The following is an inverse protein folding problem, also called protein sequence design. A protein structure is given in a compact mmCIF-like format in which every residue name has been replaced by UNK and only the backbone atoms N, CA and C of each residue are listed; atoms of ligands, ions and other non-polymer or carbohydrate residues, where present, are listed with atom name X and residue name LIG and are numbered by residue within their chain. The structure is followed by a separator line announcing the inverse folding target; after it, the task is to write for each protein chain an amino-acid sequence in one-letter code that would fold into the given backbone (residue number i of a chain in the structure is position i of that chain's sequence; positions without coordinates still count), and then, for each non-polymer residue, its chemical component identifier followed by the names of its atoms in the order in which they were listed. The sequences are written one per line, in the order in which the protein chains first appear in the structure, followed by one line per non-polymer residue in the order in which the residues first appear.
data_IF_951906790248
#
_entry.id   IF_951906790248
#
_cell.length_a   1.000
_cell.length_b   1.000
_cell.length_c   1.000
_cell.angle_alpha   90.00
_cell.angle_beta   90.00
_cell.angle_gamma   90.00
#
_symmetry.space_group_name_H-M   'P 1'
#
loop_
_entity.id
_entity.type
_entity.pdbx_description
1 polymer ?
#
# COMPACT_ATOMS: atom_id res chain seq x y z
N UNK A 1 -29.74 -2.67 -3.13
CA UNK A 1 -30.62 -2.74 -1.73
C UNK A 1 -31.72 -2.58 -2.57
N UNK A 2 -33.01 -3.72 -1.97
CA UNK A 2 -34.10 -3.74 -2.23
C UNK A 2 -34.86 -3.68 -1.18
N UNK A 3 -36.06 -3.12 -1.00
CA UNK A 3 -37.52 -2.85 -0.35
C UNK A 3 -37.57 -1.10 0.11
N UNK A 4 -37.53 -0.88 1.21
CA UNK A 4 -37.75 0.23 1.89
C UNK A 4 -37.22 1.42 2.56
N UNK A 5 -35.49 0.58 2.63
CA UNK A 5 -34.23 1.10 3.32
C UNK A 5 -33.92 2.05 1.92
N UNK A 6 -33.36 3.17 2.27
CA UNK A 6 -32.85 4.34 1.87
C UNK A 6 -31.16 4.78 2.36
N UNK A 7 -30.35 4.56 1.45
CA UNK A 7 -28.92 4.98 1.80
C UNK A 7 -28.76 6.54 1.47
N UNK A 8 -28.46 7.26 2.35
CA UNK A 8 -27.30 8.75 2.51
C UNK A 8 -26.00 8.20 2.50
N UNK A 9 -25.42 9.16 1.57
CA UNK A 9 -24.07 9.12 1.21
C UNK A 9 -23.37 10.40 1.21
N UNK A 10 -22.24 10.35 2.41
CA UNK A 10 -21.67 11.08 2.43
C UNK A 10 -20.43 11.02 2.45
N UNK A 11 -19.31 11.50 1.94
CA UNK A 11 -17.55 11.60 1.91
C UNK A 11 -16.65 12.87 2.30
N UNK A 12 -15.91 12.78 2.97
CA UNK A 12 -14.68 13.64 2.98
C UNK A 12 -13.30 13.08 2.72
N UNK A 13 -12.23 13.80 2.28
CA UNK A 13 -11.16 13.26 1.51
C UNK A 13 -10.10 13.82 2.96
N UNK A 14 -9.38 12.35 3.10
CA UNK A 14 -8.25 12.27 4.56
C UNK A 14 -7.16 13.15 3.86
N UNK A 15 -6.89 13.39 2.71
CA UNK A 15 -5.45 13.34 1.75
C UNK A 15 -4.29 12.03 2.59
N UNK A 16 -4.76 11.62 3.14
CA UNK A 16 -3.82 10.06 3.65
C UNK A 16 -2.82 10.75 5.03
N UNK A 17 -3.72 11.51 5.38
CA UNK A 17 -2.95 12.21 6.90
C UNK A 17 -4.04 11.97 8.07
N UNK A 18 -3.91 11.42 8.80
CA UNK A 18 -4.33 11.23 10.20
C UNK A 18 -4.84 11.89 10.81
N UNK A 19 -4.30 13.26 10.66
CA UNK A 19 -4.94 14.20 11.80
C UNK A 19 -6.00 14.94 10.99
N UNK A 20 -6.24 14.58 9.66
CA UNK A 20 -7.19 15.44 8.76
C UNK A 20 -8.40 13.92 8.66
N UNK A 21 -7.94 13.00 8.57
CA UNK A 21 -8.77 11.87 8.80
C UNK A 21 -10.17 11.77 10.23
N UNK A 22 -9.59 12.38 10.82
CA UNK A 22 -10.07 12.30 12.47
C UNK A 22 -11.09 13.67 12.90
N UNK A 23 -10.10 14.56 11.79
CA UNK A 23 -11.31 15.47 11.62
C UNK A 23 -12.69 15.25 10.40
N UNK A 24 -12.00 14.63 9.35
CA UNK A 24 -13.38 14.14 8.31
C UNK A 24 -14.37 12.69 9.24
N UNK A 25 -13.70 12.08 10.38
CA UNK A 25 -14.55 11.38 11.11
C UNK A 25 -15.71 12.32 11.44
N UNK A 26 -15.14 12.89 12.49
CA UNK A 26 -15.83 13.92 12.97
C UNK A 26 -16.97 14.88 12.42
N UNK A 27 -16.26 15.33 11.41
CA UNK A 27 -17.63 15.81 10.06
C UNK A 27 -18.46 15.09 9.92
N UNK A 28 -18.16 13.64 9.69
CA UNK A 28 -19.30 12.59 9.25
C UNK A 28 -19.98 12.26 10.11
N UNK A 29 -19.55 12.07 11.41
CA UNK A 29 -20.44 11.87 12.46
C UNK A 29 -21.47 12.82 12.97
N UNK A 30 -20.53 14.52 12.47
CA UNK A 30 -21.92 14.99 13.10
C UNK A 30 -22.96 15.05 11.85
N UNK A 31 -22.64 14.92 10.63
CA UNK A 31 -23.83 14.64 10.47
C UNK A 31 -24.62 13.84 10.55
N UNK A 32 -24.21 12.44 11.20
CA UNK A 32 -25.16 11.15 11.69
C UNK A 32 -24.85 10.47 10.76
N UNK A 33 -23.60 9.77 10.50
CA UNK A 33 -23.44 8.43 10.13
C UNK A 33 -23.15 7.63 11.17
N UNK A 34 -24.20 6.36 10.02
CA UNK A 34 -24.35 5.01 11.44
C UNK A 34 -23.39 4.26 11.15
N UNK A 35 -23.06 3.92 9.91
CA UNK A 35 -22.25 3.24 9.06
C UNK A 35 -20.97 3.77 8.36
N UNK A 36 -19.60 3.17 8.50
CA UNK A 36 -18.46 3.98 8.13
C UNK A 36 -17.87 3.17 6.94
N UNK A 37 -17.42 3.29 5.60
CA UNK A 37 -16.94 2.19 4.73
C UNK A 37 -15.08 3.38 4.48
N UNK A 38 -14.49 3.36 5.33
CA UNK A 38 -13.29 4.30 5.41
C UNK A 38 -12.76 4.13 6.55
N UNK A 39 -11.24 4.11 7.10
CA UNK A 39 -10.92 5.11 5.94
C UNK A 39 -9.92 4.28 4.72
N UNK A 40 -9.65 4.92 3.81
CA UNK A 40 -9.19 3.77 2.25
C UNK A 40 -8.24 3.33 3.06
N UNK A 41 -6.42 4.14 3.35
CA UNK A 41 -5.90 3.63 3.48
C UNK A 41 -5.41 3.43 5.06
N UNK A 42 -4.15 3.06 5.33
CA UNK A 42 -3.94 2.07 6.63
C UNK A 42 -3.63 2.83 8.25
N UNK A 43 -2.83 4.37 8.00
CA UNK A 43 -1.95 5.18 8.69
C UNK A 43 -3.42 6.10 8.83
N UNK A 44 -3.86 6.67 8.21
CA UNK A 44 -5.58 6.98 8.51
C UNK A 44 -6.90 5.89 9.19
N UNK A 45 -6.93 4.66 8.64
CA UNK A 45 -7.83 4.03 9.73
C UNK A 45 -7.23 3.86 10.92
N UNK A 46 -5.76 3.35 11.25
CA UNK A 46 -5.53 3.07 12.58
C UNK A 46 -6.37 4.47 13.40
N UNK A 47 -6.33 5.84 13.10
CA UNK A 47 -6.69 6.63 13.72
C UNK A 47 -8.25 6.86 13.79
N UNK A 48 -8.91 6.34 12.95
CA UNK A 48 -10.28 6.54 12.91
C UNK A 48 -10.86 5.64 13.46
N UNK A 49 -10.24 4.42 13.10
CA UNK A 49 -10.71 3.31 13.81
C UNK A 49 -10.90 2.94 15.27
N UNK A 50 -10.21 3.53 15.66
CA UNK A 50 -10.54 4.00 17.51
C UNK A 50 -11.38 4.81 17.88
N UNK A 51 -11.54 5.56 17.06
CA UNK A 51 -12.79 6.82 17.42
C UNK A 51 -14.41 5.73 17.08
N UNK A 52 -14.11 5.19 15.68
CA UNK A 52 -15.11 4.42 15.55
C UNK A 52 -15.80 3.25 16.85
N UNK A 53 -14.72 2.60 17.39
CA UNK A 53 -14.88 1.52 18.69
C UNK A 53 -15.42 2.51 19.61
N UNK A 54 -14.95 3.38 20.05
CA UNK A 54 -15.40 3.85 20.97
C UNK A 54 -16.26 4.54 20.56
N UNK A 55 -17.25 4.99 20.01
CA UNK A 55 -18.71 5.08 19.16
C UNK A 55 -19.65 4.31 18.99
N UNK A 56 -18.96 2.90 18.90
CA UNK A 56 -19.51 2.21 18.51
C UNK A 56 -20.64 1.80 17.01
N UNK A 57 -19.51 2.64 16.04
CA UNK A 57 -19.83 2.89 14.55
C UNK A 57 -19.36 1.51 14.24
N UNK A 58 -19.90 1.08 13.35
CA UNK A 58 -19.82 -0.45 12.18
C UNK A 58 -19.41 0.29 11.46
N UNK A 59 -17.47 -0.13 11.12
CA UNK A 59 -16.71 0.06 10.02
C UNK A 59 -16.16 -0.71 9.38
N UNK A 60 -16.09 -0.53 8.18
CA UNK A 60 -15.56 -1.73 7.09
C UNK A 60 -14.64 -0.54 6.23
N UNK A 61 -13.27 -1.16 6.12
CA UNK A 61 -12.18 -0.15 5.61
C UNK A 61 -11.91 -1.55 4.31
N UNK A 62 -12.17 -0.36 3.02
CA UNK A 62 -12.16 -1.18 1.75
C UNK A 62 -10.23 -2.29 1.44
N UNK A 63 -9.58 -0.85 1.57
CA UNK A 63 -8.16 -1.18 1.02
C UNK A 63 -7.00 -0.63 2.32
N UNK A 64 -7.99 -0.48 3.76
CA UNK A 64 -6.51 -0.39 4.96
C UNK A 64 -6.28 -1.57 5.44
N UNK A 65 -4.80 -2.15 4.91
CA UNK A 65 -4.75 -3.18 4.81
C UNK A 65 -3.82 -3.73 6.48
N UNK A 66 -3.11 -2.63 6.88
CA UNK A 66 -2.52 -2.68 8.38
C UNK A 66 -3.35 -3.63 9.12
N UNK A 67 -3.17 -4.81 10.13
CA UNK A 67 -3.77 -5.15 11.46
C UNK A 67 -4.14 -4.33 12.39
N UNK A 68 -3.23 -2.87 12.09
CA UNK A 68 -3.43 -2.65 13.91
C UNK A 68 -4.97 -1.76 13.30
N UNK A 69 -5.62 -1.85 12.31
CA UNK A 69 -6.83 -1.00 11.88
C UNK A 69 -7.76 -1.59 12.77
N UNK A 70 -7.78 -3.49 12.57
CA UNK A 70 -9.08 -3.68 13.58
C UNK A 70 -8.20 -4.60 14.30
N UNK A 71 -7.71 -4.73 14.95
CA UNK A 71 -6.47 -4.93 15.82
C UNK A 71 -7.65 -4.74 17.45
N UNK A 72 -8.06 -5.42 17.85
CA UNK A 72 -8.82 -5.11 19.80
C UNK A 72 -10.05 -4.53 19.22
N UNK A 73 -10.98 -4.43 17.87
CA UNK A 73 -12.15 -4.11 17.85
C UNK A 73 -13.10 -4.89 17.07
N UNK A 74 -14.25 -5.02 17.57
CA UNK A 74 -15.27 -5.69 17.14
C UNK A 74 -16.43 -5.19 16.43
N UNK A 75 -16.07 -3.83 16.35
CA UNK A 75 -17.24 -3.46 15.33
C UNK A 75 -16.54 -2.60 14.32
N UNK A 76 -15.05 -2.75 13.94
CA UNK A 76 -14.18 -2.82 12.66
C UNK A 76 -13.73 -4.32 12.16
N UNK A 77 -13.56 -3.87 10.63
CA UNK A 77 -13.66 -4.97 9.47
C UNK A 77 -12.90 -4.78 8.38
N UNK A 78 -11.77 -5.66 8.12
CA UNK A 78 -10.99 -4.98 6.86
C UNK A 78 -11.80 -6.31 5.53
N UNK A 79 -11.92 -5.89 4.87
CA UNK A 79 -12.01 -6.69 3.60
C UNK A 79 -10.90 -6.97 2.62
N UNK A 80 -9.48 -6.17 2.23
CA UNK A 80 -8.67 -6.71 2.09
C UNK A 80 -7.90 -7.69 2.66
N UNK A 81 -6.99 -8.40 1.85
CA UNK A 81 -5.70 -8.51 2.26
C UNK A 81 -4.80 -8.09 3.30
N UNK A 82 -3.96 -8.37 4.34
CA UNK A 82 -3.24 -8.16 5.29
C UNK A 82 -1.56 -7.92 5.15
N UNK A 83 -1.42 -6.76 5.48
CA UNK A 83 0.15 -6.13 4.88
C UNK A 83 0.86 -7.37 5.29
N UNK A 84 1.18 -8.32 6.24
CA UNK A 84 1.91 -9.39 6.30
C UNK A 84 1.43 -10.60 5.31
N UNK A 85 0.52 -10.40 4.70
CA UNK A 85 -0.24 -11.60 3.64
C UNK A 85 0.91 -10.97 2.27
N UNK A 86 1.01 -9.80 2.19
CA UNK A 86 1.18 -9.05 1.18
C UNK A 86 2.69 -9.14 1.41
N UNK A 87 3.13 -8.90 2.06
CA UNK A 87 4.97 -8.68 2.49
C UNK A 87 5.38 -10.49 1.82
N UNK A 88 4.53 -11.78 2.51
CA UNK A 88 5.07 -13.03 2.65
C UNK A 88 4.36 -13.48 0.91
N UNK A 89 3.63 -12.94 0.47
CA UNK A 89 3.15 -13.46 -0.84
C UNK A 89 4.44 -12.64 -1.94
N UNK A 90 4.69 -11.48 -1.79
CA UNK A 90 5.44 -10.90 -2.46
C UNK A 90 6.87 -11.50 -2.66
N UNK A 91 7.76 -12.19 -1.54
CA UNK A 91 8.66 -12.69 -1.47
C UNK A 91 8.68 -13.96 -2.15
N UNK A 92 7.62 -14.71 -1.94
CA UNK A 92 7.19 -16.24 -2.28
C UNK A 92 7.45 -15.99 -3.98
N UNK A 93 6.46 -14.97 -4.64
CA UNK A 93 6.58 -14.93 -6.13
C UNK A 93 7.49 -14.37 -6.50
N UNK A 94 8.54 -13.64 -6.23
CA UNK A 94 10.01 -12.94 -6.47
C UNK A 94 10.57 -14.38 -6.00
N UNK A 95 11.18 -15.01 -5.02
CA UNK A 95 11.31 -16.19 -5.24
C UNK A 95 11.32 -17.44 -6.25
N UNK A 96 9.96 -17.76 -6.43
CA UNK A 96 9.18 -18.65 -7.01
C UNK A 96 9.40 -18.67 -8.34
N UNK A 97 9.22 -17.04 -8.93
CA UNK A 97 9.38 -16.51 -10.44
C UNK A 97 11.05 -16.64 -10.79
N UNK A 98 11.60 -16.34 -10.01
CA UNK A 98 13.11 -15.89 -10.30
C UNK A 98 13.44 -14.78 -10.85
N UNK A 99 13.17 -13.49 -10.26
CA UNK A 99 12.39 -12.36 -10.65
C UNK A 99 13.72 -11.78 -10.55
N UNK A 100 14.27 -11.90 -9.54
CA UNK A 100 15.57 -11.13 -9.25
C UNK A 100 17.25 -12.03 -8.37
N UNK A 101 17.85 -12.08 -8.29
CA UNK A 101 18.97 -12.67 -7.78
C UNK A 101 19.41 -11.48 -6.40
N UNK A 102 18.97 -10.61 -6.75
CA UNK A 102 19.57 -9.85 -5.77
C UNK A 102 18.40 -8.33 -5.20
N UNK A 103 18.07 -8.68 -4.55
CA UNK A 103 16.73 -8.01 -4.29
C UNK A 103 17.49 -6.59 -3.04
N UNK A 104 16.85 -5.26 -4.02
CA UNK A 104 16.67 -4.16 -2.59
C UNK A 104 15.64 -3.78 -2.01
N UNK A 105 15.35 -3.22 -1.12
CA UNK A 105 14.33 -2.94 -0.46
C UNK A 105 14.10 -1.50 0.05
N UNK A 106 13.47 -0.65 -0.56
CA UNK A 106 13.07 0.94 -0.36
C UNK A 106 11.56 1.05 0.25
N UNK A 107 11.47 1.26 1.14
CA UNK A 107 10.39 1.32 2.02
C UNK A 107 10.07 2.75 3.51
N UNK A 108 8.79 3.04 3.64
CA UNK A 108 8.55 4.14 4.17
C UNK A 108 8.30 3.97 6.02
N UNK A 109 9.36 4.40 6.01
CA UNK A 109 9.58 3.92 8.10
C UNK A 109 8.89 4.87 8.87
N UNK A 110 8.17 5.70 8.59
CA UNK A 110 6.56 6.63 9.20
C UNK A 110 5.63 6.32 9.06
N UNK A 111 5.26 4.69 8.18
CA UNK A 111 4.05 4.45 7.63
C UNK A 111 4.31 3.02 8.30
N UNK A 112 2.64 2.86 8.88
CA UNK A 112 2.52 1.59 9.73
C UNK A 112 2.16 0.31 8.40
N UNK A 113 1.74 0.80 6.84
CA UNK A 113 1.53 -0.18 6.04
C UNK A 113 2.63 -0.68 5.68
N UNK A 114 3.72 0.36 5.18
CA UNK A 114 4.83 0.15 4.51
C UNK A 114 5.87 -0.85 5.57
N UNK A 115 5.83 -0.25 6.92
CA UNK A 115 6.57 -1.38 7.75
C UNK A 115 5.98 -2.90 7.86
N UNK A 116 4.80 -3.10 8.07
CA UNK A 116 4.00 -3.92 8.31
C UNK A 116 4.24 -4.91 7.01
N UNK A 117 4.56 -4.52 5.82
CA UNK A 117 4.93 -5.42 4.32
C UNK A 117 6.29 -5.85 4.39
N UNK A 118 6.88 -4.70 4.62
CA UNK A 118 8.54 -4.30 4.47
C UNK A 118 9.18 -6.01 5.87
N UNK A 119 8.49 -5.83 7.01
CA UNK A 119 8.86 -6.53 8.34
C UNK A 119 8.59 -8.46 7.67
N UNK A 120 7.67 -8.40 7.00
CA UNK A 120 6.77 -10.07 6.61
C UNK A 120 7.39 -10.42 5.68
N UNK A 121 7.97 -9.16 4.83
CA UNK A 121 8.70 -9.54 3.35
C UNK A 121 10.23 -10.16 3.87
N UNK A 122 11.10 -9.15 4.80
CA UNK A 122 12.25 -10.11 4.86
C UNK A 122 12.69 -11.05 5.42
N UNK A 123 11.32 -11.20 6.83
CA UNK A 123 11.19 -12.67 7.39
C UNK A 123 10.57 -14.06 6.40
N UNK A 124 10.18 -13.52 5.54
CA UNK A 124 9.56 -14.54 4.41
C UNK A 124 11.08 -15.06 3.46
N UNK A 125 11.48 -13.92 3.41
CA UNK A 125 12.63 -13.77 2.07
C UNK A 125 13.77 -14.47 2.68
N UNK A 126 14.11 -14.58 4.35
CA UNK A 126 15.20 -14.94 4.72
C UNK A 126 15.25 -16.71 4.88
N UNK A 127 13.32 -17.16 5.12
CA UNK A 127 13.00 -18.55 5.17
C UNK A 127 13.47 -19.04 4.05
N UNK A 128 13.30 -18.20 3.02
CA UNK A 128 12.69 -18.57 1.68
C UNK A 128 14.53 -18.75 0.57
N UNK A 129 15.65 -18.44 1.32
CA UNK A 129 17.10 -18.04 0.93
C UNK A 129 16.92 -16.86 0.25
N UNK A 130 16.03 -15.90 -0.54
CA UNK A 130 16.29 -14.64 -1.08
C UNK A 130 17.11 -14.26 -0.42
N UNK A 131 18.20 -13.45 -1.90
CA UNK A 131 19.31 -12.34 -1.46
C UNK A 131 18.70 -11.34 -1.31
N UNK A 132 18.37 -10.32 0.03
CA UNK A 132 18.26 -9.01 -0.09
C UNK A 132 19.58 -8.84 0.60
N UNK A 133 19.98 -7.91 -0.57
CA UNK A 133 21.47 -6.96 -0.71
C UNK A 133 21.50 -6.02 0.60
N UNK A 134 20.28 -5.45 0.91
CA UNK A 134 20.29 -4.39 1.49
C UNK A 134 18.69 -3.80 1.82
N UNK A 135 18.58 -2.56 2.53
CA UNK A 135 17.50 -1.19 2.51
C UNK A 135 18.00 -0.25 2.72
N UNK A 136 16.77 0.73 2.33
CA UNK A 136 16.71 1.93 2.39
C UNK A 136 15.47 2.33 2.79
N UNK A 137 15.14 3.45 3.43
CA UNK A 137 14.53 4.57 4.42
C UNK A 137 13.84 5.71 3.70
N UNK A 138 12.97 6.02 3.41
CA UNK A 138 12.09 7.47 4.04
C UNK A 138 11.59 7.83 4.73
N UNK A 139 11.04 8.90 4.85
CA UNK A 139 9.55 9.05 5.73
C UNK A 139 8.74 10.04 5.14
N UNK A 140 8.12 10.86 5.54
CA UNK A 140 6.69 11.48 5.11
C UNK A 140 7.59 12.60 4.63
N UNK A 141 8.69 13.72 5.09
CA UNK A 141 9.45 14.63 4.75
C UNK A 141 10.65 14.17 3.40
N UNK A 142 10.54 13.16 3.63
CA UNK A 142 12.07 12.79 2.59
C UNK A 142 11.40 12.27 1.60
N UNK A 143 10.40 12.23 1.13
CA UNK A 143 9.42 11.60 0.12
C UNK A 143 9.50 11.97 -0.97
N UNK A 144 10.35 12.87 -1.51
CA UNK A 144 10.61 13.33 -2.93
C UNK A 144 12.10 13.04 -3.66
N UNK A 145 12.81 12.79 -2.70
CA UNK A 145 14.72 12.71 -3.46
C UNK A 145 15.00 11.37 -2.73
N UNK A 146 15.57 10.48 -3.98
CA UNK A 146 15.09 8.81 -3.31
C UNK A 146 16.47 8.46 -3.96
N UNK A 147 17.75 9.43 -4.48
CA UNK A 147 19.02 9.56 -5.06
C UNK A 147 20.11 8.58 -4.30
N UNK A 148 19.55 8.51 -2.73
CA UNK A 148 20.80 8.26 -1.94
C UNK A 148 20.68 6.66 -2.23
N UNK A 149 18.70 6.42 -2.25
CA UNK A 149 18.36 5.39 -1.86
C UNK A 149 18.80 4.36 -3.05
N UNK A 150 18.67 4.73 -4.10
CA UNK A 150 18.82 4.23 -5.40
C UNK A 150 20.22 4.03 -5.59
N UNK A 151 21.01 5.25 -4.78
CA UNK A 151 22.64 4.57 -5.15
C UNK A 151 23.12 3.67 -4.16
N UNK A 152 22.46 3.75 -3.15
CA UNK A 152 22.87 2.23 -2.69
C UNK A 152 22.50 1.13 -2.70
N UNK A 153 21.13 0.86 -3.83
CA UNK A 153 20.78 -0.49 -3.97
C UNK A 153 21.59 -0.84 -5.44
N UNK A 154 22.26 0.06 -6.13
CA UNK A 154 22.64 0.16 -7.20
C UNK A 154 24.45 0.05 -6.77
N UNK A 155 25.20 -0.18 -6.01
CA UNK A 155 26.39 -0.08 -5.21
C UNK A 155 26.36 -1.71 -4.66
N UNK A 156 25.11 -2.01 -4.29
CA UNK A 156 24.62 -3.35 -3.60
C UNK A 156 24.43 -4.64 -4.72
N UNK A 157 24.51 -3.58 -5.75
CA UNK A 157 24.66 -4.43 -7.09
C UNK A 157 23.13 -5.65 -7.16
N UNK A 158 22.10 -4.46 -6.68
CA UNK A 158 20.48 -4.92 -7.05
C UNK A 158 19.73 -4.94 -8.31
N UNK A 159 19.47 -6.17 -8.85
CA UNK A 159 19.12 -6.32 -10.26
C UNK A 159 17.27 -6.36 -9.74
N UNK A 160 16.58 -6.46 -8.95
CA UNK A 160 15.69 -6.29 -8.14
C UNK A 160 14.93 -5.01 -7.30
N UNK A 161 14.21 -4.36 -7.04
CA UNK A 161 14.19 -3.30 -6.25
C UNK A 161 12.18 -3.42 -5.60
N UNK A 162 12.17 -3.98 -4.48
CA UNK A 162 11.27 -4.20 -3.96
C UNK A 162 10.32 -2.91 -3.42
N UNK A 163 9.37 -2.13 -3.88
CA UNK A 163 8.52 -1.04 -3.03
C UNK A 163 7.37 -1.36 -2.28
N UNK A 164 7.43 -1.66 -0.96
CA UNK A 164 5.87 -1.85 -0.63
C UNK A 164 5.58 -0.15 -0.16
N UNK A 165 5.10 0.41 -0.82
CA UNK A 165 5.05 1.93 -0.40
C UNK A 165 4.24 2.24 -1.67
N UNK A 166 3.30 3.45 -1.55
CA UNK A 166 2.58 3.85 -2.64
C UNK A 166 2.66 4.60 -4.06
N UNK A 167 1.66 4.92 -4.52
CA UNK A 167 2.29 5.05 -5.92
C UNK A 167 2.75 6.36 -6.69
N UNK A 168 2.68 7.50 -5.36
CA UNK A 168 3.16 8.56 -5.74
C UNK A 168 4.69 8.54 -5.13
N UNK A 169 5.51 7.97 -4.27
CA UNK A 169 6.61 8.19 -3.94
C UNK A 169 7.67 6.87 -4.75
N UNK A 170 6.46 6.04 -5.26
CA UNK A 170 6.83 4.66 -6.22
C UNK A 170 7.22 6.02 -7.85
N UNK A 171 6.18 6.47 -7.99
CA UNK A 171 6.91 7.34 -9.56
C UNK A 171 7.62 7.99 -9.06
N UNK A 172 8.75 8.90 -8.36
CA UNK A 172 9.98 9.86 -8.30
C UNK A 172 10.83 8.25 -7.84
N UNK A 173 10.81 7.67 -7.70
CA UNK A 173 11.75 6.28 -7.61
C UNK A 173 12.23 6.07 -8.83
N UNK A 174 11.22 5.44 -9.69
CA UNK A 174 11.26 4.86 -11.36
C UNK A 174 11.85 6.19 -12.47
N UNK A 175 11.34 7.35 -12.14
CA UNK A 175 11.80 8.67 -12.61
C UNK A 175 13.04 8.94 -12.59
N UNK A 176 13.39 9.15 -10.87
CA UNK A 176 14.92 9.39 -10.67
C UNK A 176 16.17 7.92 -10.96
N UNK A 177 15.56 6.81 -10.81
CA UNK A 177 16.00 5.78 -11.68
C UNK A 177 16.69 5.56 -12.90
N UNK A 178 15.84 6.06 -13.91
CA UNK A 178 15.92 6.45 -15.20
C UNK A 178 17.16 7.34 -15.63
N UNK A 179 16.91 8.94 -14.74
CA UNK A 179 17.70 9.58 -14.72
C UNK A 179 18.93 9.30 -14.36
N UNK A 180 19.50 8.49 -13.37
CA UNK A 180 20.64 7.57 -13.08
C UNK A 180 21.23 7.02 -13.78
N UNK A 181 20.54 6.32 -14.95
CA UNK A 181 20.91 5.47 -16.05
C UNK A 181 20.66 4.01 -15.56
N UNK A 182 20.07 3.95 -14.37
CA UNK A 182 20.24 2.67 -13.32
C UNK A 182 18.51 1.71 -13.54
N UNK A 183 18.63 0.75 -14.05
CA UNK A 183 17.10 0.23 -14.84
C UNK A 183 17.43 -1.46 -13.73
N UNK A 184 17.17 -1.54 -12.82
CA UNK A 184 16.56 -2.75 -12.12
C UNK A 184 14.85 -3.13 -12.41
N UNK A 185 14.74 -4.30 -11.95
CA UNK A 185 13.33 -4.79 -12.02
C UNK A 185 12.47 -4.04 -11.20
N UNK A 186 11.42 -3.70 -11.22
CA UNK A 186 10.72 -2.93 -10.05
C UNK A 186 9.19 -3.76 -9.81
N UNK A 187 9.62 -4.24 -8.27
CA UNK A 187 8.02 -4.92 -8.17
C UNK A 187 7.38 -4.42 -6.67
N UNK A 188 6.10 -3.95 -6.83
CA UNK A 188 5.27 -2.82 -5.69
C UNK A 188 3.84 -4.00 -5.49
N UNK A 189 3.47 -3.54 -4.87
CA UNK A 189 2.38 -3.97 -3.92
C UNK A 189 1.23 -3.25 -4.26
N UNK A 190 -0.17 -3.42 -3.54
CA UNK A 190 -1.60 -2.70 -4.12
C UNK A 190 -1.34 -1.97 -3.97
N UNK A 191 -0.43 -0.82 -3.11
CA UNK A 191 -0.39 0.23 -2.92
C UNK A 191 -0.10 1.33 -4.14
N UNK A 192 0.79 0.89 -4.89
CA UNK A 192 0.92 1.09 -6.58
C UNK A 192 0.36 1.05 -7.37
N UNK A 193 -1.05 0.52 -7.44
CA UNK A 193 -1.94 0.52 -8.39
C UNK A 193 -2.46 2.13 -8.18
N UNK A 194 -2.81 2.45 -9.69
CA UNK A 194 -2.88 4.08 -9.93
C UNK A 194 -1.57 4.68 -10.38
N UNK A 195 -0.37 3.87 -10.38
CA UNK A 195 0.80 4.91 -10.74
C UNK A 195 0.44 5.48 -12.28
N UNK A 196 0.09 4.82 -12.82
CA UNK A 196 -0.36 5.11 -14.64
C UNK A 196 -1.12 6.33 -14.49
N UNK A 197 -1.83 6.64 -13.42
CA UNK A 197 -2.64 7.95 -13.51
C UNK A 197 -1.71 9.13 -12.82
N UNK A 198 -0.77 8.95 -12.17
CA UNK A 198 -0.17 10.15 -11.80
C UNK A 198 0.29 11.57 -12.46
N UNK A 199 -0.26 12.35 -12.36
CA UNK A 199 0.01 13.54 -13.20
C UNK A 199 1.70 14.03 -13.40
N UNK A 200 1.80 14.22 -15.06
CA UNK A 200 3.21 14.36 -14.89
C UNK A 200 4.19 13.26 -15.09
N UNK A 201 3.69 11.96 -14.63
CA UNK A 201 4.87 10.76 -14.61
C UNK A 201 4.58 9.94 -15.90
N UNK A 202 6.09 10.13 -16.44
CA UNK A 202 5.81 9.26 -18.27
C UNK A 202 5.90 7.73 -17.65
N UNK A 203 4.69 7.05 -18.68
CA UNK A 203 4.35 6.05 -18.33
C UNK A 203 4.81 5.39 -18.86
N UNK A 204 5.53 5.17 -19.70
CA UNK A 204 6.91 4.18 -20.38
C UNK A 204 7.60 3.88 -19.23
N UNK A 205 7.90 4.26 -18.08
CA UNK A 205 8.82 3.96 -17.19
C UNK A 205 8.53 3.04 -16.07
N UNK A 206 6.88 2.47 -16.55
CA UNK A 206 6.29 1.42 -15.70
C UNK A 206 6.32 -0.05 -16.58
N UNK A 207 6.97 0.13 -17.82
CA UNK A 207 6.83 -0.93 -18.43
C UNK A 207 7.50 -1.68 -18.02
N UNK A 208 6.96 -3.26 -17.73
CA UNK A 208 7.94 -4.27 -16.76
C UNK A 208 7.72 -3.95 -15.51
N UNK A 209 7.05 -3.31 -14.44
CA UNK A 209 7.24 -2.99 -13.22
C UNK A 209 5.87 -4.14 -13.04
N UNK A 210 5.71 -5.19 -11.62
CA UNK A 210 5.05 -6.08 -11.44
C UNK A 210 4.65 -5.65 -10.29
N UNK A 211 3.51 -5.69 -9.55
CA UNK A 211 2.75 -5.37 -8.47
C UNK A 211 2.15 -6.15 -7.89
N UNK A 212 1.74 -6.20 -6.55
CA UNK A 212 0.63 -7.89 -6.47
C UNK A 212 -0.48 -6.42 -6.16
N UNK A 213 -1.72 -7.38 -6.36
CA UNK A 213 -3.34 -6.41 -6.27
C UNK A 213 -4.06 -7.57 -6.04
N UNK A 214 -5.04 -7.21 -5.59
CA UNK A 214 -6.11 -8.05 -4.71
C UNK A 214 -7.48 -8.25 -6.10
N UNK A 215 -7.11 -7.58 -6.80
CA UNK A 215 -8.15 -6.89 -7.99
C UNK A 215 -7.44 -6.54 -9.31
N UNK A 216 -7.78 -7.59 -10.08
CA UNK A 216 -7.75 -7.00 -11.40
C UNK A 216 -9.05 -6.91 -12.35
N UNK A 217 -8.91 -5.87 -12.95
CA UNK A 217 -10.11 -5.45 -13.70
C UNK A 217 -10.40 -6.41 -15.20
N UNK A 218 -9.38 -6.72 -15.69
CA UNK A 218 -9.11 -7.29 -16.83
C UNK A 218 -9.18 -9.21 -16.78
N UNK A 219 -9.11 -9.42 -15.44
CA UNK A 219 -9.59 -11.01 -14.82
C UNK A 219 -10.85 -11.58 -15.53
N UNK A 220 -10.58 -12.29 -16.08
CA UNK A 220 -11.63 -13.35 -16.86
C UNK A 220 -12.33 -14.71 -16.22
N UNK A 221 -12.18 -14.74 -14.73
CA UNK A 221 -13.23 -15.59 -14.19
C UNK A 221 -14.19 -14.98 -13.74
N UNK A 222 -15.53 -16.19 -13.47
CA UNK A 222 -16.74 -15.51 -13.46
C UNK A 222 -17.25 -14.19 -12.23
N UNK A 223 -16.15 -14.27 -10.98
CA UNK A 223 -16.73 -13.12 -10.06
C UNK A 223 -16.68 -12.16 -10.94
N UNK A 224 -14.83 -11.91 -11.83
CA UNK A 224 -14.90 -10.83 -11.72
C UNK A 224 -15.83 -9.98 -13.29
N UNK A 225 -16.06 -11.14 -14.05
CA UNK A 225 -16.76 -10.38 -15.03
C UNK A 225 -17.97 -10.23 -14.91
N UNK A 226 -18.89 -10.64 -13.71
CA UNK A 226 -19.80 -10.66 -12.85
C UNK A 226 -20.24 -9.05 -12.09
N UNK A 227 -18.96 -9.00 -11.62
CA UNK A 227 -18.91 -7.30 -11.00
C UNK A 227 -19.12 -6.50 -12.04
#
# INVERSE_FOLDING_TARGET
AGGDIQFALKYEDDVNVPETAVNAYNALKEWGMQISLGSVTSQPGVSTSALAFEDRIFTMTPSGSSPDVISGKDNVYQMCFSDPNQGLASAQYIYDQGLGEKVFIIWKNDDVYSTGIYNQFVTEAEALGLDVVGNATFTTDTSTNFTVQLTQAQEAGADLIFLPIYYQPASMILTQADQMGYAPKFFGVDGMDGILGVEGFDTSLAEGVMLLTPFNADATDDATVAF
#
